data_IF_455887411753
#
_entry.id   IF_455887411753
#
_cell.length_a   1.000
_cell.length_b   1.000
_cell.length_c   1.000
_cell.angle_alpha   90.00
_cell.angle_beta   90.00
_cell.angle_gamma   90.00
#
_symmetry.space_group_name_H-M   'P 1'
#
loop_
_entity.id
_entity.type
_entity.pdbx_description
1 polymer ?
#
# COMPACT_ATOMS: atom_id res chain seq x y z
N UNK A 1 -23.67 5.50 12.92
CA UNK A 1 -23.05 5.92 11.61
C UNK A 1 -21.50 4.75 12.40
N UNK A 2 -21.10 4.79 13.68
CA UNK A 2 -19.91 4.28 14.27
C UNK A 2 -19.59 2.26 14.27
N UNK A 3 -21.20 2.65 14.51
CA UNK A 3 -21.14 0.69 14.82
C UNK A 3 -21.66 -0.38 13.01
N UNK A 4 -22.04 0.59 12.23
CA UNK A 4 -21.77 0.27 11.01
C UNK A 4 -20.33 -0.24 10.59
N UNK A 5 -19.27 0.74 10.77
CA UNK A 5 -18.19 0.34 10.00
C UNK A 5 -17.69 -0.87 10.96
N UNK A 6 -17.76 -0.95 12.13
CA UNK A 6 -17.64 -2.16 12.98
C UNK A 6 -18.23 -3.41 12.74
N UNK A 7 -19.90 -3.28 12.37
CA UNK A 7 -19.97 -4.91 12.00
C UNK A 7 -19.77 -5.60 10.50
N UNK A 8 -18.99 -3.77 9.15
CA UNK A 8 -18.30 -4.54 8.57
C UNK A 8 -17.42 -5.00 8.43
N UNK A 9 -16.05 -4.93 9.22
CA UNK A 9 -15.08 -5.00 9.48
C UNK A 9 -15.16 -6.51 10.49
N UNK A 10 -16.22 -6.81 11.42
CA UNK A 10 -16.28 -8.10 11.80
C UNK A 10 -16.80 -8.90 11.20
N UNK A 11 -17.90 -8.64 10.13
CA UNK A 11 -18.04 -9.60 8.50
C UNK A 11 -17.19 -9.97 7.97
N UNK A 12 -16.26 -9.28 7.34
CA UNK A 12 -15.09 -9.13 6.49
C UNK A 12 -14.36 -10.40 7.20
N UNK A 13 -14.09 -10.32 8.52
CA UNK A 13 -12.82 -10.56 8.78
C UNK A 13 -13.51 -12.38 9.28
N UNK A 14 -14.73 -12.23 9.81
CA UNK A 14 -15.35 -13.63 10.18
C UNK A 14 -15.66 -14.81 8.40
N UNK A 15 -15.88 -13.61 7.47
CA UNK A 15 -15.94 -14.27 5.91
C UNK A 15 -14.54 -15.04 5.59
N UNK A 16 -13.35 -14.45 6.10
CA UNK A 16 -12.12 -14.85 5.83
C UNK A 16 -11.43 -15.84 6.55
N UNK A 17 -12.03 -16.20 7.85
CA UNK A 17 -11.56 -17.02 8.63
C UNK A 17 -11.41 -18.39 7.98
N UNK A 18 -12.34 -18.59 7.90
CA UNK A 18 -12.02 -20.72 7.29
C UNK A 18 -11.59 -20.55 5.91
N UNK A 19 -11.32 -19.41 5.24
CA UNK A 19 -9.87 -19.80 4.29
C UNK A 19 -8.26 -19.63 4.52
N UNK A 20 -8.59 -18.52 5.84
CA UNK A 20 -7.16 -18.88 6.56
C UNK A 20 -6.95 -19.87 7.08
N UNK A 21 -7.56 -20.47 8.06
CA UNK A 21 -7.79 -22.02 8.81
C UNK A 21 -7.21 -22.88 7.90
N UNK A 22 -8.41 -23.35 6.51
CA UNK A 22 -7.78 -24.03 6.06
C UNK A 22 -6.37 -24.05 5.14
N UNK A 23 -5.99 -22.87 4.82
CA UNK A 23 -4.49 -22.70 4.26
C UNK A 23 -3.69 -22.73 5.37
N UNK A 24 -3.83 -22.33 6.64
CA UNK A 24 -2.83 -22.64 7.84
C UNK A 24 -2.28 -24.11 8.10
N UNK A 25 -3.75 -25.29 7.76
CA UNK A 25 -3.52 -26.43 7.86
C UNK A 25 -3.08 -27.35 6.85
N UNK A 26 -3.38 -26.98 5.41
CA UNK A 26 -3.09 -27.42 4.29
C UNK A 26 -1.15 -26.87 3.51
N UNK A 27 -0.66 -25.46 4.70
CA UNK A 27 0.41 -25.00 3.93
C UNK A 27 0.57 -23.78 5.48
N UNK A 28 1.04 -24.16 6.69
CA UNK A 28 1.51 -23.21 7.23
C UNK A 28 2.86 -22.08 6.79
N UNK A 29 3.68 -22.50 6.26
CA UNK A 29 4.72 -21.40 5.59
C UNK A 29 3.68 -20.89 3.86
N UNK A 30 3.37 -21.12 3.94
CA UNK A 30 2.61 -20.37 2.38
C UNK A 30 1.11 -18.94 3.07
N UNK A 31 1.15 -19.65 4.67
CA UNK A 31 0.05 -18.86 5.40
C UNK A 31 1.01 -17.84 6.08
N UNK A 32 2.15 -18.55 6.73
CA UNK A 32 2.47 -17.33 7.25
C UNK A 32 3.22 -16.23 6.96
N UNK A 33 4.09 -16.68 5.44
CA UNK A 33 4.41 -16.02 4.25
C UNK A 33 3.56 -14.66 3.45
N UNK A 34 2.64 -15.37 3.70
CA UNK A 34 0.98 -14.09 3.37
C UNK A 34 0.83 -13.31 4.35
N UNK A 35 0.71 -13.85 5.34
CA UNK A 35 0.53 -12.72 7.37
C UNK A 35 1.76 -11.62 7.19
N UNK A 36 2.82 -12.16 6.97
CA UNK A 36 4.15 -11.07 6.36
C UNK A 36 3.91 -10.32 5.73
N UNK A 37 3.65 -10.49 4.50
CA UNK A 37 3.33 -9.79 2.96
C UNK A 37 2.20 -8.79 3.34
N UNK A 38 0.67 -9.42 4.08
CA UNK A 38 0.06 -8.54 3.88
C UNK A 38 0.19 -7.59 5.89
N UNK A 39 1.14 -7.83 6.51
CA UNK A 39 1.76 -7.02 7.55
C UNK A 39 2.64 -5.93 6.61
N UNK A 40 3.73 -6.09 6.15
CA UNK A 40 4.15 -5.26 5.19
C UNK A 40 3.79 -4.14 4.43
N UNK A 41 2.29 -4.73 3.83
CA UNK A 41 1.26 -3.77 3.12
C UNK A 41 0.84 -3.00 4.39
N UNK A 42 0.13 -3.55 5.06
CA UNK A 42 -0.33 -2.58 5.95
C UNK A 42 0.19 -1.46 6.58
N UNK A 43 2.11 -1.42 6.61
CA UNK A 43 2.68 -0.69 6.81
C UNK A 43 3.12 0.45 6.13
N UNK A 44 2.98 0.05 5.11
CA UNK A 44 3.23 1.09 3.51
C UNK A 44 1.62 1.93 3.26
N UNK A 45 0.83 1.19 4.31
CA UNK A 45 -0.33 1.43 4.07
C UNK A 45 -0.72 2.64 4.94
N UNK A 46 -0.36 2.62 6.53
CA UNK A 46 -0.65 3.00 7.32
C UNK A 46 0.44 4.32 7.40
N UNK A 47 1.78 3.93 6.71
CA UNK A 47 2.79 5.33 6.39
C UNK A 47 2.48 6.00 5.34
N UNK A 48 1.77 5.80 4.45
CA UNK A 48 1.26 6.65 3.69
C UNK A 48 0.16 7.14 3.64
N UNK A 49 -0.94 7.12 4.79
CA UNK A 49 -2.25 7.80 5.55
C UNK A 49 -1.39 8.85 6.63
N UNK A 50 -0.44 8.17 7.31
CA UNK A 50 -0.01 8.99 7.98
C UNK A 50 0.78 10.30 7.23
N UNK A 51 1.52 10.30 6.25
CA UNK A 51 1.70 11.39 5.60
C UNK A 51 0.68 12.13 4.56
N UNK A 52 -0.26 11.43 4.12
CA UNK A 52 -1.14 11.96 3.57
C UNK A 52 -2.04 13.18 4.50
N UNK A 53 -2.16 12.67 5.76
CA UNK A 53 -2.89 13.12 7.03
C UNK A 53 -2.06 14.40 7.45
N UNK A 54 -0.42 14.15 7.68
CA UNK A 54 0.32 15.16 7.91
C UNK A 54 0.76 16.17 6.81
N UNK A 55 0.48 15.89 5.35
CA UNK A 55 0.52 17.27 4.68
C UNK A 55 -0.80 17.17 4.28
N UNK A 56 -1.30 17.08 4.70
CA UNK A 56 -3.35 18.02 4.79
C UNK A 56 -3.73 18.64 6.14
N UNK A 57 -2.91 17.90 7.33
CA UNK A 57 -2.91 18.71 8.51
C UNK A 57 -2.64 20.57 8.32
N UNK A 58 -3.36 21.43 8.54
CA UNK A 58 -3.21 22.67 9.16
C UNK A 58 -4.67 23.43 8.45
N UNK A 59 -4.66 25.10 8.72
CA UNK A 59 -5.72 25.51 8.40
C UNK A 59 -5.85 25.79 7.20
N UNK A 60 -7.09 25.05 6.19
CA UNK A 60 -7.37 24.74 4.78
C UNK A 60 -5.65 24.49 4.14
N UNK A 61 -5.25 23.48 3.52
CA UNK A 61 -4.18 23.10 2.81
C UNK A 61 -4.55 23.64 1.13
N UNK A 62 -3.33 24.59 1.07
CA UNK A 62 -3.60 25.25 -0.25
C UNK A 62 -3.43 24.33 -1.44
N UNK A 63 -4.01 24.70 -2.73
CA UNK A 63 -4.24 24.01 -3.60
C UNK A 63 -3.31 23.09 -4.08
N UNK A 64 -2.03 23.37 -3.74
CA UNK A 64 -0.89 22.80 -4.65
C UNK A 64 -0.57 22.10 -3.92
N UNK A 65 -0.73 21.71 -2.55
CA UNK A 65 -0.31 20.69 -1.16
C UNK A 65 -1.21 19.88 -1.35
N UNK A 66 -2.59 20.25 -1.60
CA UNK A 66 -3.94 19.25 -1.35
C UNK A 66 -3.69 18.40 -2.41
N UNK A 67 -3.14 18.87 -3.73
CA UNK A 67 -3.16 17.91 -5.29
C UNK A 67 -1.24 17.01 -5.39
N UNK A 68 -0.59 17.84 -4.45
CA UNK A 68 0.64 16.67 -4.13
C UNK A 68 0.70 15.78 -2.99
N UNK A 69 -0.59 15.91 -2.73
CA UNK A 69 -1.12 14.82 -1.07
C UNK A 69 -1.57 13.65 -1.79
N UNK A 70 -2.78 14.03 -2.94
CA UNK A 70 -3.55 13.33 -3.73
C UNK A 70 -2.30 12.49 -4.39
N UNK A 71 -1.53 13.27 -5.53
CA UNK A 71 -0.59 12.25 -6.40
C UNK A 71 0.13 11.71 -5.90
N UNK A 72 1.20 12.03 -4.40
CA UNK A 72 1.46 11.31 -3.26
C UNK A 72 0.69 10.07 -2.81
N UNK A 73 -0.67 10.28 -2.65
CA UNK A 73 -1.42 8.98 -1.91
C UNK A 73 -1.24 7.88 -3.20
N UNK A 74 -1.39 8.84 -4.79
CA UNK A 74 -1.90 7.47 -5.54
C UNK A 74 -0.61 6.97 -5.89
N UNK A 75 0.15 7.48 -6.04
CA UNK A 75 2.09 6.94 -6.40
C UNK A 75 2.53 5.78 -5.22
N UNK A 76 1.89 5.76 -4.17
CA UNK A 76 1.95 5.16 -3.05
C UNK A 76 1.41 4.01 -3.47
N UNK A 77 0.25 4.60 -3.65
CA UNK A 77 -0.84 2.23 -4.26
C UNK A 77 0.00 1.67 -4.99
N UNK A 78 0.12 2.63 -6.37
CA UNK A 78 0.24 1.64 -7.56
C UNK A 78 1.49 1.16 -7.40
N UNK A 79 2.69 1.96 -6.12
CA UNK A 79 4.24 1.46 -6.24
C UNK A 79 4.09 0.29 -5.18
N UNK A 80 3.12 0.74 -4.25
CA UNK A 80 2.65 -1.02 -3.52
C UNK A 80 2.12 -1.59 -4.10
N UNK A 81 1.35 -2.00 -5.14
CA UNK A 81 1.33 -2.92 -5.82
C UNK A 81 2.24 -3.49 -6.66
N UNK A 82 2.96 -2.61 -7.57
CA UNK A 82 4.06 -3.01 -8.14
C UNK A 82 5.15 -3.65 -7.62
N UNK A 83 5.63 -3.27 -6.06
CA UNK A 83 6.31 -3.68 -5.34
C UNK A 83 5.53 -5.45 -4.83
N UNK A 84 4.57 -5.22 -4.38
CA UNK A 84 4.11 -6.53 -4.42
C UNK A 84 4.27 -7.97 -5.63
N UNK A 85 3.83 -7.28 -6.44
CA UNK A 85 3.91 -8.25 -7.59
C UNK A 85 5.11 -9.05 -7.73
N UNK A 86 6.10 -8.28 -7.41
CA UNK A 86 7.60 -8.81 -7.37
C UNK A 86 7.74 -10.44 -6.17
N UNK A 87 7.40 -9.82 -4.79
CA UNK A 87 7.15 -10.81 -4.23
C UNK A 87 6.37 -12.00 -4.14
N UNK A 88 5.23 -12.02 -4.34
CA UNK A 88 3.89 -12.93 -4.30
C UNK A 88 4.17 -13.33 -5.77
N UNK A 89 4.67 -14.74 -5.70
CA UNK A 89 4.99 -15.41 -7.31
C UNK A 89 3.76 -15.68 -8.00
N UNK A 90 2.58 -14.89 -7.99
CA UNK A 90 1.58 -15.68 -8.36
C UNK A 90 1.63 -15.84 -10.47
N UNK A 91 3.05 -15.08 -10.90
CA UNK A 91 3.10 -15.27 -11.76
C UNK A 91 4.43 -15.46 -11.92
N UNK A 92 4.76 -17.24 -13.03
CA UNK A 92 5.68 -18.06 -12.93
C UNK A 92 7.00 -17.50 -13.72
N UNK A 93 6.67 -16.52 -14.62
CA UNK A 93 7.63 -15.42 -15.49
C UNK A 93 7.13 -13.94 -14.81
N UNK A 94 7.43 -13.00 -14.42
CA UNK A 94 7.60 -11.67 -14.66
C UNK A 94 8.08 -11.03 -15.57
N UNK A 95 7.83 -9.83 -16.49
CA UNK A 95 9.04 -10.04 -17.04
C UNK A 95 10.22 -8.92 -16.99
N UNK A 96 10.88 -9.38 -17.17
CA UNK A 96 12.74 -8.96 -16.91
C UNK A 96 13.07 -7.70 -16.24
N UNK A 97 12.31 -6.31 -17.03
CA UNK A 97 12.10 -5.20 -16.23
C UNK A 97 10.94 -5.12 -15.60
N UNK A 98 10.20 -5.50 -15.07
CA UNK A 98 9.33 -6.16 -13.62
C UNK A 98 9.89 -6.29 -12.12
N UNK A 99 11.00 -7.66 -12.38
CA UNK A 99 11.63 -8.45 -11.91
C UNK A 99 12.61 -7.76 -11.26
N UNK A 100 13.90 -6.88 -12.08
CA UNK A 100 14.72 -6.33 -12.02
C UNK A 100 14.62 -5.47 -10.47
N UNK A 101 15.01 -4.90 -9.52
CA UNK A 101 14.94 -4.15 -8.51
C UNK A 101 16.26 -3.90 -7.99
N UNK A 102 16.42 -2.41 -8.11
CA UNK A 102 15.67 -1.01 -8.72
C UNK A 102 15.94 -1.08 -10.07
N UNK A 103 14.52 -1.15 -10.72
CA UNK A 103 13.90 -0.67 -12.24
C UNK A 103 14.11 0.42 -12.58
N UNK A 104 13.70 1.24 -14.05
CA UNK A 104 13.58 2.37 -14.40
C UNK A 104 12.20 2.97 -13.72
N UNK A 105 11.27 2.00 -13.68
CA UNK A 105 9.86 2.45 -13.02
C UNK A 105 9.84 2.56 -11.37
N UNK A 106 11.02 2.45 -10.52
CA UNK A 106 11.08 2.16 -9.38
C UNK A 106 11.41 3.38 -9.22
N UNK A 107 12.92 3.93 -9.96
CA UNK A 107 13.11 5.49 -10.22
C UNK A 107 12.25 6.72 -10.52
N UNK A 108 10.85 6.31 -11.37
CA UNK A 108 9.96 7.07 -11.99
C UNK A 108 8.83 7.07 -10.73
N UNK A 109 8.43 6.02 -9.65
CA UNK A 109 7.73 6.22 -8.48
C UNK A 109 8.47 7.34 -8.09
N UNK A 110 9.91 6.76 -7.51
CA UNK A 110 10.59 7.62 -6.15
C UNK A 110 10.73 8.57 -6.76
N UNK A 111 10.74 9.57 -7.75
CA UNK A 111 10.65 10.63 -8.37
C UNK A 111 9.06 11.53 -8.12
N UNK A 112 8.48 10.90 -8.19
CA UNK A 112 6.91 11.03 -8.43
C UNK A 112 6.65 11.70 -6.66
N UNK A 113 6.79 10.50 -6.01
CA UNK A 113 6.49 10.50 -4.33
C UNK A 113 7.37 11.65 -3.49
N UNK A 114 9.00 11.72 -4.06
CA UNK A 114 9.67 12.57 -3.51
C UNK A 114 9.83 14.24 -4.17
N UNK A 115 8.75 14.60 -5.03
CA UNK A 115 8.79 15.52 -6.04
C UNK A 115 7.28 15.85 -5.61
N UNK A 116 6.37 15.46 -5.22
CA UNK A 116 5.04 15.06 -4.51
C UNK A 116 5.18 15.66 -3.01
N UNK A 117 6.20 15.06 -2.31
CA UNK A 117 6.70 15.41 -0.84
C UNK A 117 7.13 16.92 -1.03
N UNK A 118 8.45 17.04 -1.69
CA UNK A 118 8.84 18.67 -2.00
C UNK A 118 7.88 19.82 -2.26
N UNK A 119 7.21 19.46 -2.86
CA UNK A 119 6.22 20.28 -3.79
C UNK A 119 4.91 20.51 -2.50
N UNK A 120 4.80 19.37 -1.90
CA UNK A 120 3.81 19.29 -1.00
C UNK A 120 4.34 20.44 0.77
N UNK A 121 5.71 20.47 1.00
CA UNK A 121 6.39 21.26 1.68
C UNK A 121 6.78 22.12 1.45
N UNK A 122 7.18 22.88 0.25
CA UNK A 122 7.19 24.13 -0.14
C UNK A 122 6.35 25.00 -0.25
N UNK A 123 4.65 24.28 -0.06
CA UNK A 123 3.79 25.39 -0.68
C UNK A 123 2.76 25.11 0.55
#
# INVERSE_FOLDING_TARGET
MEWLGLILVLYIVARWYPACREQYRQDPAGFWKTVRLFAAYLVVLFATIGVMVWLLSGPSPSLPRAFAAGLFGIAAIFYAGFWLTRIVPRYRELPAWVDRYPSGVDYAFWAILAGALIVALVT
#
